data_IF_691207256991
#
_entry.id   IF_691207256991
#
_cell.length_a   1.000
_cell.length_b   1.000
_cell.length_c   1.000
_cell.angle_alpha   90.00
_cell.angle_beta   90.00
_cell.angle_gamma   90.00
#
_symmetry.space_group_name_H-M   'P 1'
#
loop_
_entity.id
_entity.type
_entity.pdbx_description
1 polymer ?
#
# COMPACT_ATOMS: atom_id res chain seq x y z
N UNK A 1 1.12 78.87 12.79
CA UNK A 1 -0.30 77.61 12.56
C UNK A 1 0.81 76.21 12.34
N UNK A 2 0.32 75.21 12.91
CA UNK A 2 1.37 74.03 13.12
C UNK A 2 0.61 73.43 12.19
N UNK A 3 1.77 72.50 11.45
CA UNK A 3 1.37 71.59 10.43
C UNK A 3 1.64 70.53 11.14
N UNK A 4 0.05 69.74 11.52
CA UNK A 4 -0.55 68.33 11.84
C UNK A 4 0.50 67.58 10.70
N UNK A 5 1.45 66.75 11.45
CA UNK A 5 1.95 65.34 10.85
C UNK A 5 0.83 64.33 10.86
N UNK A 6 0.43 63.89 10.32
CA UNK A 6 -0.73 62.44 10.28
C UNK A 6 0.37 61.23 10.30
N UNK A 7 0.51 60.22 11.23
CA UNK A 7 1.61 59.40 10.97
C UNK A 7 0.46 58.13 10.67
N UNK A 8 0.65 57.75 9.45
CA UNK A 8 -0.06 56.34 9.03
C UNK A 8 1.39 55.17 9.75
N UNK A 9 0.21 54.53 10.47
CA UNK A 9 0.54 53.18 11.25
C UNK A 9 0.29 51.85 10.05
N UNK A 10 1.21 51.53 9.49
CA UNK A 10 1.42 50.52 8.38
C UNK A 10 1.41 49.11 9.45
N UNK A 11 0.53 49.03 9.77
CA UNK A 11 0.42 47.08 10.47
C UNK A 11 0.83 46.30 9.55
N UNK A 12 1.88 45.93 9.48
CA UNK A 12 2.29 44.68 8.63
C UNK A 12 1.97 43.40 8.92
N UNK A 13 1.08 42.92 8.48
CA UNK A 13 0.24 41.37 8.83
C UNK A 13 1.56 40.42 8.30
N UNK A 14 2.39 39.85 9.18
CA UNK A 14 2.92 38.88 8.98
C UNK A 14 2.23 37.31 9.29
N UNK A 15 2.07 37.13 7.59
CA UNK A 15 1.05 35.95 8.09
C UNK A 15 2.23 34.55 8.35
N UNK A 16 1.90 34.04 8.82
CA UNK A 16 2.27 32.71 9.35
C UNK A 16 2.23 32.08 8.46
N UNK A 17 2.88 31.24 7.48
CA UNK A 17 2.51 30.05 6.67
C UNK A 17 2.40 28.97 7.48
N UNK A 18 1.53 28.32 8.23
CA UNK A 18 1.54 27.15 8.82
C UNK A 18 1.65 26.30 7.38
N UNK A 19 2.48 25.23 7.37
CA UNK A 19 2.74 24.30 6.73
C UNK A 19 1.13 23.24 6.62
N UNK A 20 0.97 23.52 5.61
CA UNK A 20 -0.47 22.38 5.44
C UNK A 20 0.32 20.83 5.55
N UNK A 21 -0.28 20.07 7.06
CA UNK A 21 0.04 19.15 6.49
C UNK A 21 -1.30 18.05 5.65
N UNK A 22 -0.25 18.05 4.39
CA UNK A 22 -1.41 17.71 3.19
C UNK A 22 -1.31 16.03 3.46
N UNK A 23 -2.55 15.96 3.94
CA UNK A 23 -2.83 14.55 4.25
C UNK A 23 -2.69 13.20 2.97
N UNK A 24 -1.58 12.98 2.61
CA UNK A 24 -0.87 11.63 1.57
C UNK A 24 -1.81 10.74 1.63
N UNK A 25 -2.35 10.58 1.20
CA UNK A 25 -3.49 8.98 0.93
C UNK A 25 -3.85 8.46 -0.38
N UNK A 26 -4.14 7.12 -0.29
CA UNK A 26 -4.52 6.45 -1.97
C UNK A 26 -5.59 5.49 -1.07
N UNK A 27 -6.58 5.42 -2.37
CA UNK A 27 -7.31 4.17 -1.99
C UNK A 27 -7.46 2.69 -2.94
N UNK A 28 -7.60 1.66 -2.56
CA UNK A 28 -7.39 0.43 -2.75
C UNK A 28 -9.24 0.08 -3.94
N UNK A 29 -9.06 0.70 -5.24
CA UNK A 29 -10.35 0.43 -6.07
C UNK A 29 -10.45 -0.66 -6.37
N UNK A 30 -9.58 -1.77 -6.91
CA UNK A 30 -9.58 -2.99 -6.73
C UNK A 30 -8.35 -4.17 -6.14
N UNK A 31 -8.37 -5.18 -5.80
CA UNK A 31 -9.62 -5.90 -5.44
C UNK A 31 -10.35 -4.94 -3.80
N UNK A 32 -11.43 -5.02 -3.59
CA UNK A 32 -11.64 -4.51 -2.38
C UNK A 32 -11.32 -4.87 -1.32
N UNK A 33 -10.87 -3.48 -0.43
CA UNK A 33 -10.69 -3.34 0.80
C UNK A 33 -10.86 -4.22 1.83
N UNK A 34 -10.08 -4.77 2.64
CA UNK A 34 -10.51 -5.59 4.15
C UNK A 34 -10.72 -4.89 5.28
N UNK A 35 -10.43 -3.30 5.01
CA UNK A 35 -11.16 -1.99 6.31
C UNK A 35 -12.16 -1.11 5.44
N UNK A 36 -13.18 -0.69 6.15
CA UNK A 36 -13.81 0.49 5.66
C UNK A 36 -13.01 1.63 5.16
N UNK A 37 -12.59 2.57 3.91
CA UNK A 37 -12.27 3.35 3.37
C UNK A 37 -13.02 4.80 3.67
N UNK A 38 -12.28 5.33 4.29
CA UNK A 38 -13.00 7.42 4.11
C UNK A 38 -12.50 7.44 2.16
N UNK A 39 -13.32 8.95 1.96
CA UNK A 39 -13.04 9.59 0.48
C UNK A 39 -11.20 9.61 0.50
N UNK A 40 -11.06 9.90 1.41
CA UNK A 40 -9.22 9.96 1.61
C UNK A 40 -8.38 8.09 0.79
N UNK A 41 -8.85 7.36 1.92
CA UNK A 41 -8.48 5.81 1.94
C UNK A 41 -7.87 5.54 3.25
N UNK A 42 -8.54 6.76 4.61
CA UNK A 42 -7.78 6.34 5.80
C UNK A 42 -9.19 5.30 6.19
N UNK A 43 -8.60 4.73 7.20
CA UNK A 43 -7.33 4.61 7.75
C UNK A 43 -6.17 3.58 7.23
N UNK A 44 -4.95 4.23 6.86
CA UNK A 44 -4.26 3.65 6.12
C UNK A 44 -2.77 3.75 6.70
N UNK A 45 -2.08 4.23 7.68
CA UNK A 45 -0.91 4.45 8.06
C UNK A 45 0.08 3.38 8.57
N UNK A 46 -1.09 2.46 9.55
CA UNK A 46 -0.23 1.10 9.98
C UNK A 46 0.25 0.14 9.27
N UNK A 47 1.13 -0.25 8.99
CA UNK A 47 2.01 -1.64 8.93
C UNK A 47 0.94 -2.95 9.12
N UNK A 48 0.93 -3.93 8.41
CA UNK A 48 1.02 -4.20 7.38
C UNK A 48 0.03 -4.18 6.50
N UNK A 49 -1.07 -3.42 6.90
CA UNK A 49 -2.33 -3.51 6.34
C UNK A 49 -3.31 -2.69 6.39
N UNK A 50 -2.38 -0.82 6.63
CA UNK A 50 -3.88 -0.03 6.99
C UNK A 50 -4.05 0.16 8.58
N UNK A 51 -4.79 1.02 8.94
CA UNK A 51 -5.53 1.79 10.46
C UNK A 51 -4.16 2.54 10.48
N UNK A 52 -4.24 2.94 12.05
CA UNK A 52 -3.36 3.88 12.61
C UNK A 52 -3.47 3.40 14.21
N UNK A 53 -2.50 4.17 15.17
CA UNK A 53 -2.66 3.46 16.53
C UNK A 53 -4.04 4.09 16.93
N UNK A 54 -4.84 4.93 16.42
CA UNK A 54 -5.83 5.72 17.16
C UNK A 54 -7.10 4.67 16.32
N UNK A 55 -7.06 3.91 15.45
CA UNK A 55 -8.18 3.45 14.33
C UNK A 55 -7.76 2.78 14.09
N UNK A 56 -7.91 1.22 14.23
CA UNK A 56 -7.54 -0.03 14.02
C UNK A 56 -8.23 -0.30 12.49
N UNK A 57 -9.29 0.55 12.16
CA UNK A 57 -10.01 0.58 10.50
C UNK A 57 -11.11 -0.80 11.11
N UNK A 58 -12.33 -0.38 10.48
CA UNK A 58 -13.53 -1.45 10.56
C UNK A 58 -13.40 -2.61 9.60
N UNK A 59 -13.35 -3.74 9.85
CA UNK A 59 -13.28 -4.76 8.68
C UNK A 59 -14.66 -5.20 7.67
N UNK A 60 -14.36 -5.17 6.58
CA UNK A 60 -15.18 -5.20 5.54
C UNK A 60 -16.04 -6.46 5.26
N UNK A 61 -15.20 -7.51 6.00
CA UNK A 61 -16.00 -8.73 5.56
C UNK A 61 -15.53 -9.35 4.38
N UNK A 62 -15.00 -8.35 3.20
CA UNK A 62 -14.96 -8.46 1.98
C UNK A 62 -14.12 -9.72 1.56
N UNK A 63 -14.79 -10.42 0.57
CA UNK A 63 -13.49 -11.63 0.14
C UNK A 63 -13.65 -11.64 -1.48
N UNK A 64 -12.69 -11.48 -1.64
CA UNK A 64 -12.45 -11.47 -3.26
C UNK A 64 -12.11 -12.96 -3.76
N UNK A 65 -13.33 -13.64 -4.66
CA UNK A 65 -12.92 -15.00 -5.04
C UNK A 65 -11.65 -14.74 -6.52
N UNK A 66 -10.90 -15.26 -6.52
CA UNK A 66 -9.82 -15.18 -7.30
C UNK A 66 -9.27 -16.93 -8.23
N UNK A 67 -9.17 -17.00 -9.61
CA UNK A 67 -8.88 -18.27 -10.03
C UNK A 67 -7.09 -18.28 -9.61
N UNK A 68 -6.82 -19.27 -9.22
CA UNK A 68 -5.10 -19.55 -9.15
C UNK A 68 -4.47 -19.64 -10.22
N UNK A 69 -3.29 -19.01 -10.33
CA UNK A 69 -2.57 -18.78 -11.82
C UNK A 69 -3.01 -17.73 -13.05
N UNK A 70 -4.24 -16.90 -12.52
CA UNK A 70 -4.50 -15.80 -13.79
C UNK A 70 -3.81 -14.19 -13.44
N UNK A 71 -4.50 -13.49 -14.33
CA UNK A 71 -4.34 -12.06 -13.79
C UNK A 71 -4.98 -11.58 -12.94
N UNK A 72 -4.92 -10.89 -11.90
CA UNK A 72 -5.68 -10.05 -10.88
C UNK A 72 -5.54 -8.94 -11.28
N UNK A 73 -6.77 -7.51 -11.50
CA UNK A 73 -6.24 -6.52 -11.69
C UNK A 73 -6.09 -6.30 -10.22
N UNK A 74 -5.34 -5.12 -10.47
CA UNK A 74 -4.93 -4.10 -9.40
C UNK A 74 -5.21 -2.50 -9.65
N UNK A 75 -6.50 -2.04 -8.94
CA UNK A 75 -6.46 -0.62 -9.31
C UNK A 75 -6.48 0.35 -8.26
N UNK A 76 -5.90 1.03 -7.95
CA UNK A 76 -5.68 2.38 -6.51
C UNK A 76 -6.11 3.74 -7.66
N UNK A 77 -6.41 4.55 -6.46
CA UNK A 77 -6.67 5.56 -6.65
C UNK A 77 -5.83 6.82 -5.84
N UNK A 78 -4.56 7.33 -6.10
CA UNK A 78 -4.31 8.42 -5.01
C UNK A 78 -5.00 10.04 -4.81
N UNK A 79 -5.23 10.30 -3.82
CA UNK A 79 -6.28 10.87 -4.11
C UNK A 79 -5.33 12.35 -3.23
N UNK A 80 -4.04 12.45 -2.92
CA UNK A 80 -3.13 13.48 -2.81
C UNK A 80 -1.61 12.56 -3.48
N UNK A 81 -0.94 13.39 -4.21
CA UNK A 81 0.11 12.87 -4.99
C UNK A 81 1.43 13.10 -4.72
N UNK A 82 2.36 12.45 -4.16
CA UNK A 82 3.71 11.57 -3.62
C UNK A 82 4.36 10.92 -4.96
N UNK A 83 5.69 11.77 -5.14
CA UNK A 83 6.80 10.57 -5.80
C UNK A 83 6.79 9.69 -4.82
N UNK A 84 6.94 8.92 -5.94
CA UNK A 84 7.50 6.97 -5.48
C UNK A 84 6.77 6.22 -6.04
N UNK A 85 6.70 4.99 -5.63
CA UNK A 85 6.14 3.69 -6.24
C UNK A 85 5.21 2.78 -5.11
N UNK A 86 4.60 1.77 -6.20
CA UNK A 86 4.21 0.73 -5.03
C UNK A 86 4.71 -0.31 -5.30
N UNK A 87 3.50 -1.37 -3.78
CA UNK A 87 4.12 -2.71 -4.12
C UNK A 87 2.95 -3.53 -3.73
N UNK A 88 3.25 -4.57 -4.67
CA UNK A 88 2.15 -5.61 -4.52
C UNK A 88 2.39 -7.57 -3.76
N UNK A 89 2.28 -7.71 -2.33
CA UNK A 89 2.81 -8.63 -1.45
C UNK A 89 1.10 -9.89 -1.51
N UNK A 90 1.76 -10.86 -1.20
CA UNK A 90 0.44 -11.82 -0.92
C UNK A 90 1.23 -12.92 0.53
N UNK A 91 0.15 -12.66 1.20
CA UNK A 91 0.23 -13.27 2.51
C UNK A 91 -0.71 -14.90 2.32
N UNK A 92 -0.37 -15.91 2.81
CA UNK A 92 -1.38 -17.09 2.37
C UNK A 92 -1.81 -17.81 3.25
N UNK A 93 -1.10 -17.63 4.58
CA UNK A 93 -1.47 -18.16 5.78
C UNK A 93 -1.49 -17.20 6.68
N UNK A 94 -0.77 -15.81 6.89
CA UNK A 94 -0.83 -15.28 7.74
C UNK A 94 -0.26 -13.58 7.27
N UNK A 95 -0.74 -12.57 8.12
CA UNK A 95 -0.08 -11.34 7.53
C UNK A 95 1.30 -10.86 8.19
N UNK A 96 1.99 -12.02 9.17
CA UNK A 96 2.96 -12.00 9.44
C UNK A 96 3.92 -12.50 8.23
N UNK A 97 3.44 -12.77 7.02
CA UNK A 97 4.37 -13.44 5.92
C UNK A 97 4.42 -11.90 5.29
N UNK A 98 4.16 -10.96 5.21
CA UNK A 98 4.20 -9.54 4.47
C UNK A 98 5.53 -9.02 5.22
N UNK A 99 6.01 -8.63 3.91
CA UNK A 99 7.33 -8.00 3.90
C UNK A 99 7.38 -6.87 4.93
N UNK A 100 8.55 -6.68 5.69
CA UNK A 100 8.31 -5.35 5.95
C UNK A 100 8.56 -3.96 4.68
N UNK A 101 7.89 -2.65 4.95
CA UNK A 101 8.60 -1.86 4.47
C UNK A 101 9.67 -1.40 3.69
N UNK A 102 9.47 -0.93 2.19
CA UNK A 102 10.74 -0.54 1.73
C UNK A 102 11.96 0.05 2.60
N UNK A 103 13.31 -0.58 2.34
CA UNK A 103 14.12 0.43 3.08
C UNK A 103 14.50 1.56 2.93
N UNK A 104 13.98 2.72 3.73
CA UNK A 104 14.22 4.29 3.29
C UNK A 104 15.90 4.34 2.98
N UNK A 105 15.81 5.41 2.36
CA UNK A 105 17.08 6.75 2.37
C UNK A 105 16.20 7.94 2.82
N UNK A 106 16.95 8.48 3.79
CA UNK A 106 16.10 9.36 4.30
C UNK A 106 17.87 10.93 4.46
N UNK A 107 16.77 11.88 4.25
CA UNK A 107 17.62 13.36 4.42
C UNK A 107 17.11 14.38 6.08
N UNK A 108 17.80 14.96 6.47
CA UNK A 108 17.23 16.36 7.07
C UNK A 108 15.92 16.74 6.87
N UNK A 109 14.56 16.90 7.27
CA UNK A 109 13.75 17.89 6.91
C UNK A 109 13.81 18.85 7.93
N UNK A 110 12.80 19.87 6.86
CA UNK A 110 12.61 21.29 7.80
C UNK A 110 12.96 21.62 9.09
N UNK A 111 12.39 20.57 9.60
CA UNK A 111 12.35 20.90 11.07
C UNK A 111 13.55 19.63 11.89
N UNK A 112 14.43 19.01 11.02
CA UNK A 112 15.35 17.84 11.69
C UNK A 112 14.78 16.67 11.83
N UNK A 113 13.40 16.51 11.49
CA UNK A 113 13.02 14.90 11.12
C UNK A 113 13.18 14.54 10.10
N UNK A 114 13.18 13.05 9.86
CA UNK A 114 13.41 12.21 8.72
C UNK A 114 12.38 12.72 7.79
N UNK A 115 13.16 12.95 6.64
CA UNK A 115 12.66 13.17 4.98
C UNK A 115 12.47 12.23 4.14
N UNK A 116 12.10 11.37 3.71
CA UNK A 116 11.92 10.42 2.39
C UNK A 116 12.96 11.01 1.14
N UNK A 117 13.90 10.56 0.83
CA UNK A 117 14.05 10.20 -0.25
C UNK A 117 13.93 9.43 -1.46
N UNK A 118 14.19 8.14 -0.91
CA UNK A 118 13.59 7.27 -1.85
C UNK A 118 13.80 5.55 -1.00
N UNK A 119 12.73 4.52 -1.58
CA UNK A 119 12.55 3.27 -0.95
C UNK A 119 13.02 2.12 -1.96
N UNK A 120 13.68 1.00 -1.82
CA UNK A 120 14.19 -0.16 -1.99
C UNK A 120 13.55 -0.43 -2.86
N UNK A 121 13.35 -0.61 -4.18
CA UNK A 121 12.83 -1.07 -5.02
C UNK A 121 13.70 -2.79 -5.57
N UNK A 122 12.92 -3.73 -5.71
CA UNK A 122 13.75 -5.45 -6.35
C UNK A 122 12.85 -5.63 -7.31
N UNK A 123 13.88 -5.29 -8.65
CA UNK A 123 13.66 -5.44 -9.79
C UNK A 123 13.26 -6.80 -10.24
N UNK A 124 13.83 -7.81 -9.06
CA UNK A 124 13.22 -8.65 -9.17
C UNK A 124 12.87 -9.77 -8.27
N UNK A 125 11.37 -9.00 -7.87
CA UNK A 125 10.99 -9.75 -6.81
C UNK A 125 10.74 -11.31 -6.14
N UNK A 126 10.28 -11.84 -5.42
CA UNK A 126 10.14 -13.06 -5.09
C UNK A 126 9.13 -13.51 -3.92
N UNK A 127 8.68 -14.79 -3.61
CA UNK A 127 7.37 -14.46 -2.66
C UNK A 127 8.47 -13.98 -1.41
N UNK A 128 7.61 -13.57 -0.93
CA UNK A 128 6.17 -12.97 -0.96
C UNK A 128 5.55 -11.66 -1.80
N UNK A 129 6.61 -11.39 -2.36
CA UNK A 129 6.30 -10.46 -3.03
C UNK A 129 5.81 -10.35 -4.69
N UNK A 130 5.48 -10.00 -5.02
CA UNK A 130 4.24 -10.30 -6.70
C UNK A 130 4.64 -9.20 -7.41
N UNK A 131 4.68 -8.19 -7.28
CA UNK A 131 5.65 -6.79 -7.94
C UNK A 131 6.29 -5.91 -7.06
N UNK A 132 7.06 -5.35 -7.43
CA UNK A 132 7.54 -3.94 -6.85
C UNK A 132 8.04 -2.96 -7.79
N UNK A 133 8.07 -2.09 -7.25
CA UNK A 133 8.17 -0.06 -8.07
C UNK A 133 7.01 0.04 -9.18
N UNK A 134 6.20 -1.03 -8.88
CA UNK A 134 4.93 -0.73 -10.12
C UNK A 134 4.25 0.76 -9.65
N UNK A 135 3.95 1.40 -10.85
CA UNK A 135 3.36 2.66 -11.06
C UNK A 135 4.44 3.61 -9.97
N UNK A 136 5.75 3.83 -10.48
CA UNK A 136 6.47 4.75 -10.50
C UNK A 136 6.37 6.10 -11.42
N UNK A 137 6.45 7.10 -10.36
CA UNK A 137 5.90 8.33 -10.65
C UNK A 137 6.58 9.43 -9.84
N UNK A 138 7.41 11.06 -10.22
CA UNK A 138 7.36 11.72 -9.93
C UNK A 138 7.13 13.24 -10.60
N UNK A 139 6.29 12.87 -11.39
CA UNK A 139 5.26 14.45 -11.36
C UNK A 139 3.80 13.63 -11.08
N UNK A 140 2.78 14.42 -10.99
CA UNK A 140 1.47 14.89 -10.78
C UNK A 140 1.21 14.15 -12.17
N UNK A 141 -0.24 13.17 -12.22
CA UNK A 141 -0.48 12.92 -13.42
C UNK A 141 -2.18 13.03 -13.34
N UNK A 142 -3.07 13.38 -14.39
CA UNK A 142 -4.45 13.59 -14.57
C UNK A 142 -5.08 12.28 -13.79
N UNK A 143 -5.88 12.88 -12.90
CA UNK A 143 -6.85 11.61 -11.93
C UNK A 143 -6.03 10.83 -11.23
N UNK A 144 -4.81 10.90 -11.09
CA UNK A 144 -3.99 9.87 -9.97
C UNK A 144 -4.57 8.37 -9.54
N UNK A 145 -4.99 7.86 -10.70
CA UNK A 145 -5.45 6.68 -11.40
C UNK A 145 -4.39 5.65 -11.73
N UNK A 146 -4.31 4.41 -11.23
CA UNK A 146 -3.20 3.84 -11.86
C UNK A 146 -3.90 2.52 -11.66
N UNK A 147 -3.45 1.51 -12.64
CA UNK A 147 -3.65 0.02 -12.68
C UNK A 147 -2.54 -0.71 -13.71
N UNK A 148 -2.93 -1.99 -12.95
CA UNK A 148 -1.72 -3.21 -13.31
C UNK A 148 -2.05 -4.30 -13.36
N UNK A 149 -1.60 -5.65 -13.57
CA UNK A 149 -2.45 -6.79 -14.06
C UNK A 149 -1.16 -8.02 -13.11
N UNK A 150 -1.30 -8.23 -11.90
CA UNK A 150 -0.53 -8.92 -11.17
C UNK A 150 -0.85 -10.49 -11.21
N UNK A 151 0.22 -11.41 -11.73
CA UNK A 151 -0.20 -12.66 -11.44
C UNK A 151 -0.02 -13.61 -10.23
N UNK A 152 -1.39 -14.02 -10.28
CA UNK A 152 -1.72 -14.69 -8.92
C UNK A 152 -1.15 -16.46 -9.03
N UNK A 153 -0.49 -16.39 -7.77
CA UNK A 153 0.21 -18.00 -7.80
C UNK A 153 -0.89 -19.02 -7.91
N UNK A 154 -0.77 -20.10 -8.34
CA UNK A 154 -1.86 -21.24 -8.67
C UNK A 154 -1.97 -22.11 -7.36
N UNK A 155 -2.66 -21.98 -6.27
CA UNK A 155 -2.62 -21.97 -5.52
C UNK A 155 -4.06 -22.28 -4.72
N UNK A 156 -4.38 -22.91 -3.22
CA UNK A 156 -5.83 -22.81 -2.79
C UNK A 156 -5.48 -22.30 -1.68
N UNK A 157 -6.12 -20.91 -1.13
CA UNK A 157 -6.51 -20.35 0.14
C UNK A 157 -7.57 -19.82 0.12
N UNK A 158 -8.30 -20.03 1.29
CA UNK A 158 -9.57 -19.95 1.49
C UNK A 158 -9.75 -18.21 2.46
N UNK A 159 -8.81 -17.63 3.00
CA UNK A 159 -8.57 -16.44 3.52
C UNK A 159 -6.91 -15.86 3.05
N UNK A 160 -6.32 -15.58 2.01
CA UNK A 160 -5.41 -14.87 2.46
C UNK A 160 -5.26 -13.17 1.51
N UNK A 161 -4.58 -12.13 2.36
CA UNK A 161 -4.10 -11.15 2.42
C UNK A 161 -3.17 -10.59 1.49
N UNK A 162 -4.04 -9.95 -0.04
CA UNK A 162 -2.93 -9.52 -0.86
C UNK A 162 -2.69 -8.03 -0.37
N UNK A 163 -1.51 -7.60 -0.07
CA UNK A 163 -1.27 -6.11 0.39
C UNK A 163 -0.78 -5.47 -0.89
N UNK A 164 -1.08 -3.90 -0.75
CA UNK A 164 -0.99 -2.94 -1.63
C UNK A 164 -0.01 -1.74 -0.73
N UNK A 165 1.01 -1.76 -0.81
CA UNK A 165 1.62 -0.75 -0.34
C UNK A 165 1.94 0.43 -1.33
N UNK A 166 2.33 1.78 -0.62
CA UNK A 166 2.57 3.09 -1.37
C UNK A 166 4.27 3.74 -0.69
N UNK A 167 4.98 3.86 -1.45
CA UNK A 167 6.20 4.54 -0.63
C UNK A 167 6.10 5.81 -1.30
N UNK A 168 6.16 6.61 -0.10
CA UNK A 168 6.35 8.26 -0.43
C UNK A 168 7.77 8.67 -0.54
N UNK A 169 8.41 9.27 -1.64
CA UNK A 169 9.44 10.20 -1.40
C UNK A 169 8.70 11.64 -1.21
N UNK A 170 9.90 12.44 -0.85
CA UNK A 170 9.82 14.01 -0.54
C UNK A 170 8.34 13.71 0.33
N UNK A 171 8.03 13.32 1.85
CA UNK A 171 7.49 13.04 2.87
C UNK A 171 7.85 13.45 4.07
N UNK A 172 7.54 13.59 5.10
CA UNK A 172 7.96 13.93 6.36
C UNK A 172 7.60 12.90 6.93
N UNK A 173 8.26 12.14 7.76
CA UNK A 173 7.82 11.00 8.59
C UNK A 173 6.42 10.70 9.30
N UNK A 174 5.66 10.24 8.87
CA UNK A 174 4.21 9.80 10.06
C UNK A 174 4.98 8.55 11.37
N UNK A 175 4.54 8.66 11.96
CA UNK A 175 4.43 8.09 13.20
C UNK A 175 3.76 6.72 12.72
N UNK A 176 2.95 6.52 12.52
CA UNK A 176 2.45 5.13 12.24
C UNK A 176 2.66 4.06 11.05
N UNK A 177 3.36 4.85 9.92
CA UNK A 177 3.51 4.01 8.60
C UNK A 177 4.79 4.71 8.58
N UNK A 178 5.81 5.74 9.02
CA UNK A 178 6.83 6.10 8.54
C UNK A 178 6.57 6.88 7.24
N UNK A 179 6.69 6.33 6.04
CA UNK A 179 7.22 6.93 4.44
C UNK A 179 6.05 5.95 3.81
N UNK A 180 5.11 5.47 4.31
CA UNK A 180 4.59 4.32 3.35
C UNK A 180 3.12 4.52 4.11
N UNK A 181 2.19 3.74 2.78
CA UNK A 181 0.70 3.71 3.73
C UNK A 181 0.70 2.23 2.65
N UNK A 182 -0.59 2.00 3.37
CA UNK A 182 -0.82 0.16 3.62
C UNK A 182 -2.51 0.09 3.38
N UNK A 183 -3.12 -0.80 2.39
CA UNK A 183 -3.38 -1.49 1.93
C UNK A 183 -3.82 -2.64 2.09
N UNK A 184 -5.16 -3.44 2.32
CA UNK A 184 -4.72 -4.87 2.03
C UNK A 184 -6.44 -5.23 1.67
N UNK A 185 -6.12 -6.48 0.53
CA UNK A 185 -7.77 -7.24 0.13
C UNK A 185 -7.54 -8.89 1.08
N UNK A 186 -8.55 -8.89 1.28
CA UNK A 186 -8.56 -10.59 1.40
C UNK A 186 -9.36 -11.24 -0.13
N UNK A 187 -8.65 -12.48 -0.42
CA UNK A 187 -8.75 -12.89 -1.48
C UNK A 187 -9.20 -14.29 -0.76
N UNK A 188 -10.09 -15.10 -1.84
CA UNK A 188 -10.12 -16.38 -1.96
C UNK A 188 -9.77 -16.84 -2.41
N UNK A 189 -7.89 -17.73 -2.65
CA UNK A 189 -7.52 -18.06 -4.11
C UNK A 189 -8.02 -19.30 -4.56
N UNK A 190 -8.52 -20.58 -5.27
CA UNK A 190 -9.18 -21.33 -6.01
C UNK A 190 -7.85 -21.70 -7.10
N UNK A 191 -7.07 -23.00 -6.73
CA UNK A 191 -6.43 -23.73 -7.75
C UNK A 191 -7.08 -24.00 -9.25
N UNK A 192 -6.19 -23.54 -10.05
CA UNK A 192 -7.20 -23.75 -11.86
C UNK A 192 -6.50 -25.20 -12.06
N UNK A 193 -6.97 -26.40 -11.99
CA UNK A 193 -6.76 -27.97 -11.60
C UNK A 193 -5.88 -28.28 -13.65
N UNK A 194 -5.71 -27.42 -14.32
CA UNK A 194 -5.39 -27.31 -15.45
C UNK A 194 -3.80 -26.93 -15.64
N UNK A 195 -3.07 -26.13 -13.91
CA UNK A 195 -2.48 -25.55 -14.03
C UNK A 195 -1.52 -26.47 -13.02
N UNK A 196 0.10 -26.70 -12.68
CA UNK A 196 0.56 -26.83 -11.58
C UNK A 196 0.03 -26.35 -10.45
N UNK A 197 0.26 -27.16 -9.38
CA UNK A 197 0.08 -26.11 -8.18
C UNK A 197 1.51 -25.76 -8.12
N UNK A 198 1.16 -24.51 -7.29
CA UNK A 198 3.11 -23.62 -7.07
C UNK A 198 3.46 -24.18 -5.51
N UNK A 199 3.76 -25.01 -5.46
CA UNK A 199 4.36 -25.94 -4.01
C UNK A 199 5.22 -24.42 -3.46
N UNK A 200 5.89 -23.87 -4.00
CA UNK A 200 6.84 -22.53 -3.25
C UNK A 200 5.76 -21.98 -2.68
N UNK A 201 5.17 -21.51 -2.02
CA UNK A 201 3.98 -21.19 -1.43
C UNK A 201 3.69 -22.10 -0.47
N UNK A 202 3.63 -21.42 1.06
CA UNK A 202 3.32 -21.92 2.45
C UNK A 202 1.82 -22.48 2.34
N UNK A 203 1.68 -23.88 2.85
CA UNK A 203 0.41 -24.81 2.96
C UNK A 203 -0.08 -25.07 1.45
N UNK A 204 0.76 -25.24 0.51
CA UNK A 204 0.15 -25.63 -0.65
C UNK A 204 1.30 -27.52 -1.12
N UNK A 205 2.03 -27.72 -0.24
CA UNK A 205 3.26 -28.86 -0.27
C UNK A 205 1.96 -30.23 -0.09
N UNK A 206 0.77 -30.16 0.15
CA UNK A 206 -0.30 -31.43 0.71
C UNK A 206 -1.26 -32.31 -0.61
N UNK A 207 -0.74 -31.72 -1.85
CA UNK A 207 -0.97 -32.72 -2.73
C UNK A 207 -1.00 -33.92 -3.45
N UNK A 208 0.21 -34.02 -3.26
CA UNK A 208 1.06 -35.16 -3.23
C UNK A 208 1.39 -36.84 -2.39
N UNK A 209 0.56 -36.96 -1.30
CA UNK A 209 0.40 -37.64 -0.03
C UNK A 209 -0.97 -37.88 -0.48
N UNK A 210 -2.28 -37.49 -0.49
CA UNK A 210 -3.50 -38.01 -0.86
C UNK A 210 -3.96 -39.30 -2.28
N UNK A 211 -3.33 -38.63 -3.66
CA UNK A 211 -2.93 -39.33 -4.28
C UNK A 211 -2.09 -40.92 -4.66
N UNK A 212 -0.91 -40.79 -3.63
CA UNK A 212 -0.66 -42.36 -3.49
C UNK A 212 -1.41 -43.28 -2.47
N UNK A 213 -2.31 -42.52 -1.82
CA UNK A 213 -3.26 -43.54 -0.97
C UNK A 213 -4.23 -44.32 -1.49
N UNK A 214 -5.00 -43.23 -2.76
CA UNK A 214 -5.77 -44.11 -3.27
C UNK A 214 -5.77 -45.14 -4.96
N UNK A 215 -4.07 -45.30 -4.78
CA UNK A 215 -3.52 -45.99 -5.69
C UNK A 215 -2.94 -47.21 -5.13
N UNK A 216 -3.32 -47.95 -3.85
CA UNK A 216 -3.12 -48.89 -3.54
C UNK A 216 -4.16 -49.81 -2.57
N UNK A 217 -5.62 -49.56 -3.15
CA UNK A 217 -7.02 -50.03 -3.00
C UNK A 217 -7.59 -50.69 -4.09
#
# INVERSE_FOLDING_TARGET
MKHRIAAALIAGAVALSAPAVTSAHFILQKPASWIEEDRLGDPQKLGPCGGTSANPGMPTGVVTEVPGGELLRIKVKETIYHPGHFRVALAVLDRSELPADPEDVTKDGPNGKPWSVSGKVDPNPKPPVLMDGVFDHHKRLPGQEFDTYVKIPNINCDHCSLQIIQFMEEHPINPDGRFTYHHCADLKITANPRLPIDAGWPGQAKSKVRKKAKAKT
#
